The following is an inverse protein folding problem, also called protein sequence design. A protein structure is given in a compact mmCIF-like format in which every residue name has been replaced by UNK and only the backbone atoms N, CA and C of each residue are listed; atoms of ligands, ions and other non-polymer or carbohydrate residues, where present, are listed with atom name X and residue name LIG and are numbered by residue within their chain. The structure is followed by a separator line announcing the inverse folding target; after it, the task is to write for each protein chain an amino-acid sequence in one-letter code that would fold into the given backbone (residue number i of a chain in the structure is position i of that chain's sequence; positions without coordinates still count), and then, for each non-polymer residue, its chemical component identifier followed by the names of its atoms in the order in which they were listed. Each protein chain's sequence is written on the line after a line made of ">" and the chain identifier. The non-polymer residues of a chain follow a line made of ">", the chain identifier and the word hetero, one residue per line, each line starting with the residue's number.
data_IF_027227578477
#
_entry.id   IF_027227578477
#
_cell.length_a   1.000
_cell.length_b   1.000
_cell.length_c   1.000
_cell.angle_alpha   90.00
_cell.angle_beta   90.00
_cell.angle_gamma   90.00
#
_symmetry.space_group_name_H-M   'P 1'
#
loop_
_entity.id
_entity.type
_entity.pdbx_description
1 polymer ?
#
# COMPACT_ATOMS: atom_id res chain seq x y z
N UNK A 1 3.94 26.44 48.79
CA UNK A 1 3.69 25.36 47.61
C UNK A 1 4.41 25.57 46.23
N UNK A 2 5.88 25.17 46.24
CA UNK A 2 6.49 25.57 44.87
C UNK A 2 5.96 24.10 43.89
N UNK A 3 4.57 23.86 43.44
CA UNK A 3 4.62 22.92 42.44
C UNK A 3 5.22 23.27 41.26
N UNK A 4 6.42 22.72 41.14
CA UNK A 4 6.86 22.32 39.65
C UNK A 4 5.97 21.49 39.06
N UNK A 5 5.59 21.91 38.03
CA UNK A 5 4.93 21.16 36.97
C UNK A 5 6.34 19.89 36.49
N UNK A 6 6.14 18.71 36.85
CA UNK A 6 7.24 18.12 36.31
C UNK A 6 7.31 18.00 35.31
N UNK A 7 8.29 17.80 34.14
CA UNK A 7 8.93 17.98 32.93
C UNK A 7 7.80 16.33 32.45
N UNK A 8 8.18 15.61 33.19
CA UNK A 8 7.89 14.38 32.23
C UNK A 8 6.33 14.03 32.23
N UNK A 9 5.84 14.51 33.33
CA UNK A 9 4.07 14.87 33.10
C UNK A 9 3.87 15.77 32.04
N UNK A 10 4.40 16.65 31.54
CA UNK A 10 4.36 17.98 30.25
C UNK A 10 4.38 17.10 29.23
N UNK A 11 5.60 15.95 29.20
CA UNK A 11 5.94 16.14 27.66
C UNK A 11 5.00 14.31 27.98
N UNK A 12 4.40 14.08 28.43
CA UNK A 12 3.46 12.96 28.85
C UNK A 12 2.00 13.19 28.48
N UNK A 13 1.67 14.30 28.60
CA UNK A 13 0.49 14.69 28.50
C UNK A 13 0.09 15.46 27.08
N UNK A 14 1.50 15.98 26.58
CA UNK A 14 1.75 16.20 25.35
C UNK A 14 1.71 15.24 23.99
N UNK A 15 2.37 14.07 24.76
CA UNK A 15 2.66 12.73 23.74
C UNK A 15 1.22 12.05 23.55
N UNK A 16 0.40 12.37 24.60
CA UNK A 16 -0.91 11.87 24.29
C UNK A 16 -2.02 12.34 23.44
N UNK A 17 -1.81 13.43 22.61
CA UNK A 17 -2.19 14.52 21.96
C UNK A 17 -2.07 14.63 20.42
N UNK A 18 -2.87 14.32 19.56
CA UNK A 18 -2.10 13.85 18.61
C UNK A 18 -2.41 14.68 17.44
N UNK A 19 -2.83 16.22 17.81
CA UNK A 19 -3.41 17.21 17.03
C UNK A 19 -2.57 18.75 17.94
N UNK A 20 -1.54 18.14 19.16
CA UNK A 20 -1.21 19.40 20.08
C UNK A 20 -0.01 19.77 18.65
N UNK A 21 -0.56 21.39 18.67
CA UNK A 21 -0.08 22.11 17.71
C UNK A 21 1.81 22.49 17.80
N UNK A 22 2.62 21.51 17.09
CA UNK A 22 4.01 21.51 17.33
C UNK A 22 4.61 23.13 17.43
N UNK A 23 3.95 23.94 17.09
CA UNK A 23 4.37 25.17 16.44
C UNK A 23 3.99 26.21 17.84
N UNK A 24 2.92 25.84 18.45
CA UNK A 24 2.21 26.44 20.15
C UNK A 24 3.62 25.95 21.01
N UNK A 25 3.90 24.95 21.00
CA UNK A 25 4.95 23.98 21.98
C UNK A 25 5.85 24.75 21.87
N UNK A 26 6.52 25.05 20.63
CA UNK A 26 7.99 25.88 20.33
C UNK A 26 7.48 27.00 20.78
N UNK A 27 6.77 27.98 20.32
CA UNK A 27 6.50 29.68 20.88
C UNK A 27 6.26 29.08 22.14
N UNK A 28 5.69 28.60 23.05
CA UNK A 28 5.64 28.14 24.27
C UNK A 28 6.83 28.36 24.96
N UNK A 29 7.89 27.36 24.55
CA UNK A 29 9.28 27.26 24.85
C UNK A 29 10.19 28.27 25.07
N UNK A 30 10.12 28.98 23.58
CA UNK A 30 10.95 30.23 23.49
C UNK A 30 10.42 31.36 24.07
N UNK A 31 8.94 31.19 25.03
CA UNK A 31 8.48 32.27 25.47
C UNK A 31 9.12 31.67 26.79
N UNK A 32 9.07 30.70 27.68
CA UNK A 32 10.19 30.64 28.62
C UNK A 32 11.24 30.68 28.73
N UNK A 33 12.23 30.31 27.69
CA UNK A 33 13.24 31.13 27.39
C UNK A 33 13.73 32.50 28.09
N UNK A 34 12.57 33.02 27.49
CA UNK A 34 13.04 34.80 27.50
C UNK A 34 12.68 35.04 29.06
N UNK A 35 11.98 34.17 29.44
CA UNK A 35 11.97 34.70 30.71
C UNK A 35 12.76 33.70 31.99
N UNK A 36 13.25 32.94 31.36
CA UNK A 36 14.13 31.97 32.31
C UNK A 36 15.46 31.87 31.41
N UNK A 37 16.71 32.24 31.10
CA UNK A 37 17.84 32.08 30.07
C UNK A 37 17.82 30.81 29.85
N UNK A 38 18.03 30.35 31.01
CA UNK A 38 18.87 28.79 31.73
C UNK A 38 17.76 27.56 31.48
N UNK A 39 16.74 27.59 31.26
CA UNK A 39 15.86 26.79 31.65
C UNK A 39 16.06 25.39 30.37
N UNK A 40 16.73 24.70 30.82
CA UNK A 40 17.04 23.64 30.56
C UNK A 40 15.72 22.68 29.46
N UNK A 41 14.83 22.60 30.07
CA UNK A 41 13.33 21.97 29.96
C UNK A 41 12.74 22.60 28.65
N UNK A 42 13.17 24.07 28.74
CA UNK A 42 12.57 24.19 27.44
C UNK A 42 13.59 24.35 26.52
N UNK A 43 14.11 24.21 26.36
CA UNK A 43 15.54 23.64 25.23
C UNK A 43 15.19 22.33 24.71
N UNK A 44 14.81 21.36 25.54
CA UNK A 44 14.59 20.32 25.49
C UNK A 44 13.71 20.07 24.12
N UNK A 45 12.34 20.80 24.69
CA UNK A 45 10.87 20.56 24.09
C UNK A 45 11.00 21.03 22.67
N UNK A 46 12.17 22.49 22.51
CA UNK A 46 12.15 23.00 21.72
C UNK A 46 12.54 21.39 19.76
N UNK A 47 14.11 21.15 20.95
CA UNK A 47 14.61 20.09 20.35
C UNK A 47 13.80 18.83 19.81
N UNK A 48 12.66 18.49 20.68
CA UNK A 48 11.58 17.34 20.31
C UNK A 48 11.09 18.02 19.31
N UNK A 49 10.41 19.08 19.47
CA UNK A 49 9.26 20.03 18.51
C UNK A 49 10.04 19.92 16.72
N UNK A 50 11.38 20.42 17.35
CA UNK A 50 11.97 20.66 15.87
C UNK A 50 12.32 18.72 15.23
N UNK A 51 12.46 17.70 15.69
CA UNK A 51 12.54 16.50 15.39
C UNK A 51 11.09 15.96 15.21
N UNK A 52 10.18 16.36 15.37
CA UNK A 52 8.70 16.01 15.09
C UNK A 52 8.64 16.52 14.22
N UNK A 53 9.22 17.88 13.58
CA UNK A 53 8.48 18.49 12.58
C UNK A 53 9.71 17.65 11.37
N UNK A 54 11.02 17.75 11.55
CA UNK A 54 11.66 17.09 10.43
C UNK A 54 11.30 15.71 10.17
N UNK A 55 10.84 14.78 10.76
CA UNK A 55 10.44 13.47 10.45
C UNK A 55 9.05 13.72 9.70
N UNK A 56 8.21 14.37 9.72
CA UNK A 56 6.77 14.70 9.33
C UNK A 56 7.17 15.18 7.78
N UNK A 57 8.20 16.20 7.83
CA UNK A 57 8.73 16.69 6.37
C UNK A 57 9.34 15.44 5.82
N UNK A 58 10.30 14.56 6.51
CA UNK A 58 10.81 13.80 5.19
C UNK A 58 9.87 12.57 4.76
N UNK A 59 8.67 12.29 6.15
CA UNK A 59 7.48 11.33 5.38
C UNK A 59 7.20 11.91 4.28
N UNK A 60 6.37 13.33 4.25
CA UNK A 60 5.76 14.17 3.03
C UNK A 60 6.41 13.92 2.00
N UNK A 61 8.26 14.02 2.01
CA UNK A 61 8.53 13.96 0.42
C UNK A 61 8.97 12.33 0.69
N UNK A 62 8.89 11.62 1.08
CA UNK A 62 9.20 10.17 0.48
C UNK A 62 7.77 9.85 0.22
N UNK A 63 6.44 10.54 0.74
CA UNK A 63 5.22 9.97 -0.08
C UNK A 63 5.00 10.42 -1.20
N UNK A 64 5.69 11.71 -1.24
CA UNK A 64 5.34 12.45 -2.66
C UNK A 64 6.48 11.92 -3.51
N UNK A 65 7.52 11.48 -3.05
CA UNK A 65 8.35 10.85 -4.26
C UNK A 65 7.20 9.41 -4.85
N UNK A 66 7.15 8.87 -3.73
CA UNK A 66 6.40 7.34 -3.95
C UNK A 66 5.43 7.96 -4.98
N UNK A 67 4.02 8.61 -4.92
CA UNK A 67 3.27 9.32 -5.84
C UNK A 67 3.96 9.61 -6.92
N UNK A 68 4.91 10.17 -7.38
CA UNK A 68 5.38 10.65 -8.38
C UNK A 68 5.88 9.18 -9.35
N UNK A 69 6.95 8.83 -8.90
CA UNK A 69 6.69 7.09 -9.23
C UNK A 69 6.25 6.44 -9.30
N UNK A 70 5.13 5.93 -8.65
CA UNK A 70 3.82 5.70 -9.12
C UNK A 70 3.19 6.09 -10.33
N UNK A 71 3.24 7.08 -10.58
CA UNK A 71 2.18 7.72 -11.24
C UNK A 71 2.88 8.05 -12.83
N UNK A 72 4.19 7.86 -12.78
CA UNK A 72 5.08 7.84 -14.01
C UNK A 72 5.40 6.19 -14.35
N UNK A 73 5.58 5.35 -13.51
CA UNK A 73 5.30 4.18 -13.38
C UNK A 73 4.09 3.64 -14.46
N UNK A 74 3.16 4.19 -14.27
CA UNK A 74 1.78 3.48 -14.92
C UNK A 74 1.68 4.70 -15.90
N UNK A 75 2.03 5.72 -16.31
CA UNK A 75 2.04 6.15 -17.58
C UNK A 75 2.99 5.68 -18.49
N UNK A 76 4.42 5.43 -17.98
CA UNK A 76 5.10 4.84 -19.06
C UNK A 76 4.99 3.48 -19.47
N UNK A 77 3.73 2.84 -18.20
CA UNK A 77 3.61 1.11 -18.51
C UNK A 77 2.05 0.87 -19.17
N UNK A 78 1.92 1.95 -19.57
CA UNK A 78 -0.01 2.30 -20.03
C UNK A 78 -0.28 1.26 -20.90
N UNK A 79 0.78 0.91 -22.13
CA UNK A 79 0.48 -0.43 -22.96
C UNK A 79 0.07 -1.61 -22.30
N UNK A 80 1.10 -1.93 -21.29
CA UNK A 80 0.47 -2.99 -20.39
C UNK A 80 -0.91 -3.23 -19.96
N UNK A 81 -1.36 -1.84 -19.36
CA UNK A 81 -2.46 -1.65 -19.20
C UNK A 81 -3.41 -2.02 -20.04
N UNK A 82 -3.31 -1.41 -21.30
CA UNK A 82 -4.28 -1.63 -22.55
C UNK A 82 -4.10 -2.72 -22.70
N UNK A 83 -3.00 -3.38 -22.96
CA UNK A 83 -3.09 -5.26 -23.39
C UNK A 83 -4.20 -6.13 -22.07
N UNK A 84 -4.13 -5.73 -21.18
CA UNK A 84 -4.83 -6.42 -20.18
C UNK A 84 -6.54 -6.02 -20.64
N UNK A 85 -6.72 -4.87 -20.54
CA UNK A 85 -8.49 -4.08 -20.86
C UNK A 85 -8.95 -5.28 -22.20
N UNK A 86 -7.48 -5.09 -23.17
CA UNK A 86 -8.27 -5.91 -24.55
C UNK A 86 -8.18 -6.83 -24.51
N UNK A 87 -7.24 -7.94 -23.37
CA UNK A 87 -8.10 -8.97 -23.15
C UNK A 87 -9.29 -9.36 -22.50
N UNK A 88 -10.31 -8.19 -21.57
CA UNK A 88 -11.19 -7.97 -20.96
C UNK A 88 -11.70 -7.87 -21.86
N UNK A 89 -12.18 -6.72 -22.64
CA UNK A 89 -12.73 -6.74 -23.97
C UNK A 89 -13.06 -7.24 -24.88
N UNK A 90 -11.97 -8.82 -25.00
CA UNK A 90 -12.26 -9.77 -26.01
C UNK A 90 -13.02 -11.10 -25.36
N UNK A 91 -12.85 -10.92 -24.42
CA UNK A 91 -13.63 -12.19 -23.38
C UNK A 91 -14.89 -12.02 -23.38
N UNK A 92 -15.54 -11.05 -23.64
CA UNK A 92 -17.16 -10.38 -23.89
C UNK A 92 -17.76 -10.24 -22.12
N UNK A 93 -16.99 -10.48 -20.94
CA UNK A 93 -17.01 -9.88 -19.55
C UNK A 93 -16.83 -9.05 -19.12
N UNK A 94 -18.00 -8.23 -18.71
CA UNK A 94 -17.11 -7.11 -17.37
C UNK A 94 -16.13 -7.17 -16.57
N UNK A 95 -15.50 -6.45 -16.55
CA UNK A 95 -14.00 -6.43 -15.51
C UNK A 95 -14.71 -6.32 -14.07
N UNK A 96 -14.87 -7.20 -13.19
CA UNK A 96 -15.03 -7.34 -11.80
C UNK A 96 -14.20 -6.78 -11.06
N UNK A 97 -14.47 -6.36 -9.59
CA UNK A 97 -13.51 -5.70 -8.58
C UNK A 97 -11.91 -5.76 -9.40
N UNK A 98 -12.11 -4.60 -9.24
CA UNK A 98 -10.20 -4.56 -9.80
C UNK A 98 -9.42 -2.82 -9.16
N UNK A 99 -8.42 -3.01 -8.99
CA UNK A 99 -7.57 -1.63 -8.99
C UNK A 99 -7.72 -0.34 -9.31
N UNK A 100 -8.37 0.04 -10.55
CA UNK A 100 -7.95 1.10 -11.94
C UNK A 100 -9.36 1.27 -12.20
N UNK A 101 -10.63 0.66 -11.77
CA UNK A 101 -11.30 0.90 -12.74
C UNK A 101 -12.79 1.15 -12.03
N UNK A 102 -14.06 1.62 -12.62
CA UNK A 102 -15.01 1.35 -11.93
C UNK A 102 -15.99 0.00 -12.19
N UNK A 103 -16.22 -1.05 -11.29
CA UNK A 103 -16.90 -2.10 -11.01
C UNK A 103 -17.70 -2.47 -12.10
N UNK A 104 -17.26 -3.38 -12.84
CA UNK A 104 -18.50 -3.83 -13.88
C UNK A 104 -17.75 -2.52 -15.03
N UNK A 105 -16.88 -1.85 -15.46
CA UNK A 105 -15.98 -1.01 -16.43
C UNK A 105 -14.70 -1.11 -16.45
N UNK A 106 -14.12 -0.43 -17.33
CA UNK A 106 -12.77 -0.09 -18.20
C UNK A 106 -12.82 1.32 -17.85
N UNK A 107 -13.53 1.86 -17.04
CA UNK A 107 -13.46 3.69 -17.16
C UNK A 107 -13.05 3.90 -15.61
N UNK A 108 -11.57 4.61 -16.19
CA UNK A 108 -10.38 4.87 -15.02
C UNK A 108 -10.99 5.63 -13.47
N UNK A 109 -11.14 4.72 -12.13
CA UNK A 109 -11.55 5.38 -10.57
C UNK A 109 -10.20 6.67 -10.46
N UNK A 110 -10.66 7.54 -10.52
CA UNK A 110 -9.59 8.59 -9.36
C UNK A 110 -9.76 8.04 -7.87
N UNK A 111 -10.77 7.72 -7.23
CA UNK A 111 -11.20 7.12 -5.87
C UNK A 111 -10.33 6.12 -5.68
N UNK A 112 -9.74 5.00 -6.43
CA UNK A 112 -9.18 3.69 -6.07
C UNK A 112 -7.32 4.15 -6.34
N UNK A 113 -7.02 5.71 -6.56
CA UNK A 113 -5.50 6.55 -6.62
C UNK A 113 -5.25 6.14 -5.39
N UNK A 114 -5.54 6.17 -4.42
CA UNK A 114 -4.71 5.84 -2.93
C UNK A 114 -4.34 4.55 -2.83
N UNK A 115 -5.69 3.45 -3.08
CA UNK A 115 -5.53 2.22 -2.95
C UNK A 115 -4.50 1.82 -4.09
N UNK A 116 -4.20 2.31 -5.20
CA UNK A 116 -2.60 1.68 -6.42
C UNK A 116 -1.68 2.04 -6.17
N UNK A 117 -1.50 3.46 -5.16
CA UNK A 117 -0.26 4.23 -4.24
C UNK A 117 0.79 3.31 -3.25
N UNK A 118 -0.78 3.04 -2.47
CA UNK A 118 -0.27 1.59 -1.10
C UNK A 118 0.21 0.93 -1.60
N UNK A 119 -0.75 -0.15 -2.46
CA UNK A 119 -0.17 -0.94 -3.50
C UNK A 119 1.17 -1.28 -4.13
N UNK A 120 1.01 -0.39 -4.80
CA UNK A 120 2.66 0.64 -5.30
C UNK A 120 3.58 0.24 -4.36
N UNK A 121 3.46 0.95 -3.28
CA UNK A 121 4.29 1.44 -2.39
C UNK A 121 4.96 0.15 -1.56
N UNK A 122 3.40 -0.79 -1.16
CA UNK A 122 4.54 -1.67 -0.49
C UNK A 122 5.19 -2.88 -1.22
N UNK A 123 5.28 -2.86 -2.63
CA UNK A 123 5.67 -3.51 -3.47
C UNK A 123 7.08 -3.04 -3.83
N UNK A 124 7.46 -1.96 -3.46
CA UNK A 124 8.62 -1.54 -3.73
C UNK A 124 9.93 -1.92 -2.88
N UNK A 125 9.81 -2.64 -1.90
CA UNK A 125 10.32 -3.81 -1.54
C UNK A 125 10.63 -4.91 -1.34
N UNK A 126 9.20 -5.27 -1.96
CA UNK A 126 8.82 -6.77 -1.80
C UNK A 126 9.61 -7.51 -2.10
N UNK A 127 10.05 -8.76 -1.95
CA UNK A 127 10.96 -9.88 -3.32
C UNK A 127 10.36 -11.28 -3.35
N UNK A 128 8.95 -11.46 -2.28
CA UNK A 128 8.48 -12.92 -3.08
C UNK A 128 6.96 -12.68 -2.35
N UNK A 129 5.87 -11.79 -3.17
CA UNK A 129 4.70 -11.46 -3.42
C UNK A 129 3.71 -12.82 -3.43
N UNK A 130 3.23 -13.13 -2.59
CA UNK A 130 1.69 -13.73 -2.97
C UNK A 130 0.44 -12.81 -3.01
N UNK A 131 -0.47 -13.38 -3.86
CA UNK A 131 -1.73 -12.80 -4.08
C UNK A 131 -2.56 -13.65 -4.20
N UNK A 132 -3.65 -13.26 -3.87
CA UNK A 132 -5.14 -14.26 -3.52
C UNK A 132 -6.01 -13.06 -4.64
N UNK A 133 -6.77 -13.43 -5.55
CA UNK A 133 -7.59 -13.16 -6.25
C UNK A 133 -6.65 -11.89 -7.52
N UNK A 134 -6.29 -13.09 -8.52
CA UNK A 134 -5.18 -12.54 -9.46
C UNK A 134 -6.37 -11.80 -10.31
N UNK A 135 -7.97 -11.44 -10.84
CA UNK A 135 -8.81 -11.49 -11.73
C UNK A 135 -8.36 -11.33 -13.25
N UNK A 136 -8.11 -9.45 -13.12
CA UNK A 136 -7.74 -9.54 -14.15
C UNK A 136 -5.82 -9.20 -14.70
N UNK A 137 -5.27 -9.27 -13.60
CA UNK A 137 -3.97 -8.67 -12.97
C UNK A 137 -3.55 -7.39 -13.43
N UNK A 138 -4.77 -6.51 -12.66
CA UNK A 138 -3.93 -4.97 -12.74
C UNK A 138 -3.36 -4.54 -11.65
N UNK A 139 -3.39 -5.54 -10.31
CA UNK A 139 -2.87 -5.34 -9.26
C UNK A 139 -1.49 -6.08 -9.08
N UNK A 140 -1.45 -7.56 -10.01
CA UNK A 140 -0.04 -7.91 -10.07
C UNK A 140 1.05 -7.22 -10.98
N UNK A 141 0.39 -6.43 -12.05
CA UNK A 141 0.81 -6.11 -12.51
C UNK A 141 1.65 -4.45 -12.13
N UNK A 142 0.58 -3.62 -11.39
CA UNK A 142 1.14 -2.71 -10.66
C UNK A 142 2.43 -3.33 -9.62
N UNK A 143 2.53 -4.57 -9.00
CA UNK A 143 3.36 -4.78 -7.54
C UNK A 143 4.54 -5.50 -8.52
N UNK A 144 4.51 -5.75 -9.63
CA UNK A 144 5.56 -6.47 -10.55
C UNK A 144 6.04 -5.37 -11.22
N UNK A 145 5.89 -4.10 -11.25
CA UNK A 145 6.37 -2.92 -11.95
C UNK A 145 6.66 -2.23 -10.70
N UNK A 146 6.47 -1.82 -9.36
CA UNK A 146 6.66 -1.42 -8.23
C UNK A 146 8.29 -2.09 -7.98
N UNK A 147 8.71 -3.50 -8.08
CA UNK A 147 9.60 -3.35 -8.07
C UNK A 147 10.28 -4.65 -9.29
N UNK A 148 11.55 -3.87 -9.94
CA UNK A 148 11.76 -5.32 -10.91
C UNK A 148 12.43 -6.51 -10.59
N UNK A 149 12.77 -6.90 -9.26
CA UNK A 149 13.40 -7.88 -8.89
C UNK A 149 12.21 -8.42 -8.24
N UNK A 150 10.88 -8.10 -7.18
CA UNK A 150 10.23 -9.59 -7.17
C UNK A 150 9.65 -10.58 -8.18
N UNK A 151 9.18 -11.64 -7.46
CA UNK A 151 8.48 -13.13 -8.18
C UNK A 151 7.23 -12.59 -7.06
N UNK A 152 5.82 -12.83 -8.35
CA UNK A 152 4.83 -12.79 -7.62
C UNK A 152 3.86 -14.55 -7.73
N UNK A 153 3.49 -15.08 -6.82
CA UNK A 153 2.93 -15.89 -6.93
C UNK A 153 0.98 -15.86 -6.74
N UNK A 154 0.39 -15.94 -7.86
CA UNK A 154 -1.03 -15.72 -7.65
C UNK A 154 -1.75 -16.87 -7.61
N UNK A 155 -2.94 -16.95 -6.77
CA UNK A 155 -4.42 -17.72 -6.48
C UNK A 155 -5.51 -17.11 -7.10
N UNK A 156 -5.81 -17.90 -7.71
CA UNK A 156 -7.37 -17.33 -8.00
C UNK A 156 -7.95 -18.68 -8.69
N UNK A 157 -9.72 -18.11 -8.38
CA UNK A 157 -10.62 -19.21 -9.16
C UNK A 157 -10.56 -19.42 -10.56
N UNK A 158 -10.28 -18.88 -11.04
CA UNK A 158 -10.12 -18.59 -12.30
C UNK A 158 -11.34 -18.93 -13.44
N UNK A 159 -12.67 -18.31 -12.43
CA UNK A 159 -14.07 -18.36 -13.26
C UNK A 159 -14.21 -17.69 -14.46
N UNK A 160 -13.76 -15.95 -14.02
CA UNK A 160 -13.95 -14.91 -15.14
C UNK A 160 -12.91 -15.30 -16.52
N UNK A 161 -13.35 -15.24 -17.87
CA UNK A 161 -13.32 -15.50 -18.62
C UNK A 161 -11.54 -14.93 -19.44
N UNK A 162 -11.46 -13.90 -18.47
CA UNK A 162 -10.06 -13.59 -18.59
C UNK A 162 -8.90 -13.33 -18.31
N UNK A 163 -9.29 -14.24 -16.82
CA UNK A 163 -7.97 -14.25 -16.61
C UNK A 163 -6.95 -14.91 -16.87
N UNK A 164 -7.31 -16.44 -17.73
CA UNK A 164 -6.02 -16.55 -18.18
C UNK A 164 -5.36 -16.19 -19.11
N UNK A 165 -5.97 -15.43 -19.93
CA UNK A 165 -5.80 -14.54 -21.04
C UNK A 165 -4.79 -13.10 -20.70
N UNK A 166 -5.67 -12.57 -19.80
CA UNK A 166 -4.37 -11.44 -18.18
C UNK A 166 -3.32 -12.47 -17.91
N UNK A 167 -3.10 -13.39 -17.98
CA UNK A 167 -2.20 -13.89 -16.93
C UNK A 167 -1.33 -14.46 -17.93
N UNK A 168 -1.58 -14.83 -19.21
CA UNK A 168 -0.67 -14.66 -20.17
C UNK A 168 0.24 -13.56 -20.74
N UNK A 169 -0.88 -12.87 -20.97
CA UNK A 169 0.03 -11.34 -20.71
C UNK A 169 0.93 -10.72 -19.90
N UNK A 170 0.81 -10.88 -18.68
CA UNK A 170 1.61 -10.65 -17.61
C UNK A 170 2.49 -11.75 -17.77
N UNK A 171 2.51 -13.15 -17.94
CA UNK A 171 3.64 -14.13 -18.04
C UNK A 171 4.79 -13.65 -19.22
N UNK A 172 4.23 -13.46 -19.84
CA UNK A 172 4.65 -12.96 -21.48
C UNK A 172 5.62 -11.99 -21.23
N UNK A 173 5.34 -10.79 -20.19
CA UNK A 173 5.96 -9.39 -19.90
C UNK A 173 7.08 -9.74 -18.73
N UNK A 174 6.47 -10.50 -17.62
CA UNK A 174 7.46 -10.67 -16.77
C UNK A 174 7.98 -12.09 -16.97
N UNK A 175 8.72 -12.84 -17.66
CA UNK A 175 8.68 -14.16 -17.72
C UNK A 175 9.58 -14.76 -16.89
N UNK A 176 9.53 -15.67 -16.13
CA UNK A 176 9.65 -15.91 -15.10
C UNK A 176 9.53 -15.59 -13.63
N UNK A 177 8.63 -14.10 -13.66
CA UNK A 177 8.64 -13.69 -12.51
C UNK A 177 7.39 -13.84 -11.94
N UNK A 178 6.49 -14.32 -12.27
CA UNK A 178 4.64 -14.63 -12.14
C UNK A 178 4.28 -16.13 -12.58
N UNK A 179 3.75 -16.86 -11.38
CA UNK A 179 3.10 -18.10 -11.69
C UNK A 179 1.81 -17.94 -11.30
N UNK A 180 0.50 -18.46 -11.55
CA UNK A 180 -0.98 -18.71 -11.26
C UNK A 180 -1.06 -20.31 -11.03
N UNK A 181 -2.02 -19.94 -9.41
CA UNK A 181 -2.25 -21.64 -8.89
C UNK A 181 -3.64 -21.50 -8.97
N UNK A 182 -4.23 -22.18 -10.55
CA UNK A 182 -5.34 -22.26 -10.48
C UNK A 182 -6.34 -23.32 -9.48
N UNK A 183 -7.26 -22.80 -8.73
CA UNK A 183 -8.66 -23.43 -7.88
C UNK A 183 -8.88 -22.50 -6.82
N UNK A 184 -9.71 -22.89 -5.99
CA UNK A 184 -9.93 -22.62 -4.59
C UNK A 184 -9.08 -22.14 -3.82
N UNK A 185 -8.42 -20.73 -2.78
CA UNK A 185 -8.02 -20.16 -2.77
C UNK A 185 -7.50 -21.25 -1.32
N UNK A 186 -8.70 -21.54 -0.49
CA UNK A 186 -9.11 -22.30 0.78
C UNK A 186 -8.52 -23.91 0.75
N UNK A 187 -8.31 -24.56 -0.67
CA UNK A 187 -7.87 -25.69 -0.93
C UNK A 187 -6.37 -25.74 -1.42
N UNK A 188 -6.33 -24.88 -2.44
CA UNK A 188 -4.99 -24.50 -3.28
C UNK A 188 -3.69 -23.89 -2.53
N UNK A 189 -4.33 -22.74 -1.51
CA UNK A 189 -2.95 -22.11 -0.47
C UNK A 189 -2.40 -23.31 0.40
N UNK A 190 -3.25 -23.93 1.23
CA UNK A 190 -2.80 -24.80 2.42
C UNK A 190 -1.77 -26.52 1.75
N UNK A 191 -2.79 -26.71 0.40
CA UNK A 191 -1.79 -27.85 0.03
C UNK A 191 -0.30 -27.20 -0.67
N UNK A 192 -0.03 -26.31 -1.09
CA UNK A 192 0.80 -25.32 -2.10
C UNK A 192 1.62 -25.09 -0.29
N UNK A 193 1.33 -24.66 0.57
CA UNK A 193 2.01 -24.99 2.40
C UNK A 193 2.65 -25.82 2.62
N UNK A 194 2.20 -26.82 2.02
CA UNK A 194 2.22 -28.39 2.87
C UNK A 194 3.39 -29.19 2.24
N UNK A 195 3.15 -28.70 0.60
CA UNK A 195 4.20 -29.01 -0.23
C UNK A 195 5.41 -28.48 -0.45
N UNK A 196 5.38 -26.93 0.01
CA UNK A 196 6.53 -25.79 -0.03
C UNK A 196 7.10 -25.40 1.27
N UNK A 197 7.11 -26.03 2.25
CA UNK A 197 6.94 -25.84 4.19
C UNK A 197 8.24 -24.35 4.29
N UNK A 198 9.22 -24.39 3.19
CA UNK A 198 10.23 -23.48 3.29
C UNK A 198 10.01 -22.24 2.67
N UNK A 199 9.04 -22.38 1.86
CA UNK A 199 8.74 -20.71 0.59
C UNK A 199 7.67 -20.17 2.11
N UNK A 200 8.57 -18.71 1.82
CA UNK A 200 7.82 -18.07 2.39
C UNK A 200 7.95 -16.62 1.30
N UNK A 201 6.71 -15.60 1.94
CA UNK A 201 6.46 -14.53 1.17
C UNK A 201 6.36 -13.27 2.29
N UNK A 202 7.35 -12.04 1.71
CA UNK A 202 7.66 -10.92 2.04
C UNK A 202 6.52 -9.36 1.95
N UNK A 203 5.54 -9.81 1.32
CA UNK A 203 3.75 -9.45 0.93
C UNK A 203 3.23 -10.18 0.44
N UNK A 204 2.06 -10.10 1.21
CA UNK A 204 0.82 -10.73 0.68
C UNK A 204 -0.14 -9.80 0.57
N UNK A 205 -0.98 -10.12 -0.94
CA UNK A 205 -2.07 -9.15 -1.19
C UNK A 205 -3.59 -9.94 -1.12
N UNK A 206 -4.08 -9.74 -0.51
CA UNK A 206 -5.60 -10.27 -0.24
C UNK A 206 -6.61 -9.84 -0.90
N UNK A 207 -7.47 -9.71 -2.35
CA UNK A 207 -8.56 -9.21 -3.13
C UNK A 207 -9.01 -10.17 -3.79
N UNK A 208 -9.61 -11.47 -2.79
CA UNK A 208 -10.24 -12.34 -2.81
C UNK A 208 -11.13 -12.61 -2.14
N UNK A 209 -12.54 -13.28 -2.62
CA UNK A 209 -13.48 -13.52 -1.32
C UNK A 209 -14.36 -12.68 -1.19
N UNK A 210 -15.31 -12.23 -1.73
CA UNK A 210 -16.09 -11.41 -1.45
C UNK A 210 -17.32 -12.78 -0.85
N UNK A 211 -17.18 -13.80 0.37
CA UNK A 211 -18.08 -14.02 1.06
C UNK A 211 -18.54 -13.26 1.14
N UNK A 212 -19.96 -13.02 0.77
CA UNK A 212 -21.68 -12.11 1.57
C UNK A 212 -21.24 -13.49 2.60
N UNK A 213 -21.24 -12.35 3.52
CA UNK A 213 -22.11 -12.35 4.72
C UNK A 213 -23.37 -13.24 4.64
N UNK A 214 -24.31 -14.36 4.92
CA UNK A 214 -25.24 -14.26 4.97
C UNK A 214 -26.62 -13.46 4.18
N UNK A 215 -26.55 -12.42 4.67
CA UNK A 215 -27.18 -10.82 5.15
C UNK A 215 -27.66 -10.26 3.53
N UNK A 216 -26.40 -10.96 2.59
CA UNK A 216 -26.99 -10.51 0.85
C UNK A 216 -26.27 -8.52 0.88
N UNK A 217 -25.35 -8.42 1.65
CA UNK A 217 -24.81 -6.53 1.66
C UNK A 217 -23.42 -7.40 0.93
N UNK A 218 -23.43 -6.75 -0.16
CA UNK A 218 -22.19 -6.44 -0.98
C UNK A 218 -22.25 -4.99 -1.26
#
# INVERSE_FOLDING_TARGET
>A
MSGSLDLDQILQVLSQSPDFGLEACRNFAQFLIKQVPDYAAAHQLILWCDRKQAAKAEQQSLDSQTINCYRTIVTEEEQLFKALDHVVVESGEPLEGNCFYYHLSLKPSALLENKRINLFSSATQAQKILEIGFNAGHSAALMLLANPNSNLLAFDICEHRYTEGCFAVLAERFPHRIDLIAGDSNTTLPLFRLEHPAVYFDLLHIDGSHSCLPNGNC
#
